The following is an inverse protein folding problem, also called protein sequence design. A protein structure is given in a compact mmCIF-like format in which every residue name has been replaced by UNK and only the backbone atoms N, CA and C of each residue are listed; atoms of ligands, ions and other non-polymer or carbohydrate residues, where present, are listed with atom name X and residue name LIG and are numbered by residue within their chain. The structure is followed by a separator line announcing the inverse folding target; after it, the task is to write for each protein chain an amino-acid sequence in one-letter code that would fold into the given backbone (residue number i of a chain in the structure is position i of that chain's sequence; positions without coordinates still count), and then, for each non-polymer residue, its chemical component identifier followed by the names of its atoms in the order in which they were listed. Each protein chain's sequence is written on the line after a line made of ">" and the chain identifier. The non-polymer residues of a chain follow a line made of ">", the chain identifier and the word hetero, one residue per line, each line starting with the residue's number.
data_IF_240776050311
#
_entry.id   IF_240776050311
#
_cell.length_a   1.000
_cell.length_b   1.000
_cell.length_c   1.000
_cell.angle_alpha   90.00
_cell.angle_beta   90.00
_cell.angle_gamma   90.00
#
_symmetry.space_group_name_H-M   'P 1'
#
loop_
_entity.id
_entity.type
_entity.pdbx_description
1 polymer ?
#
# COMPACT_ATOMS: atom_id res chain seq x y z
N UNK A 1 18.98 6.70 11.43
CA UNK A 1 18.14 5.71 10.49
C UNK A 1 18.33 6.14 8.82
N UNK A 2 16.80 6.56 8.42
CA UNK A 2 16.67 6.34 7.40
C UNK A 2 17.08 8.00 6.51
N UNK A 3 16.99 9.15 7.04
CA UNK A 3 16.90 10.15 7.07
C UNK A 3 18.27 10.77 7.38
N UNK A 4 19.21 10.24 8.08
CA UNK A 4 20.80 10.40 8.41
C UNK A 4 21.31 9.62 7.68
N UNK A 5 20.81 8.63 6.65
CA UNK A 5 21.77 7.99 5.98
C UNK A 5 21.60 8.48 4.31
N UNK A 6 20.38 9.47 4.25
CA UNK A 6 20.04 10.33 3.01
C UNK A 6 20.73 11.91 2.89
N UNK A 7 21.13 12.21 4.60
CA UNK A 7 21.23 13.36 4.46
C UNK A 7 22.84 13.00 4.40
N UNK A 8 24.03 12.01 4.92
CA UNK A 8 24.75 11.60 4.70
C UNK A 8 25.42 11.57 3.41
N UNK A 9 24.27 10.62 2.24
CA UNK A 9 24.85 10.24 1.32
C UNK A 9 24.62 11.91 0.46
N UNK A 10 23.65 12.95 0.42
CA UNK A 10 23.58 13.84 -0.43
C UNK A 10 24.80 14.75 0.28
N UNK A 11 25.58 15.06 1.59
CA UNK A 11 26.69 15.70 1.66
C UNK A 11 27.66 15.33 0.70
N UNK A 12 27.87 13.59 0.82
CA UNK A 12 29.00 13.06 -0.30
C UNK A 12 28.49 13.62 -1.80
N UNK A 13 27.42 13.62 -2.53
CA UNK A 13 27.18 13.98 -3.67
C UNK A 13 27.34 15.43 -3.97
N UNK A 14 26.70 16.34 -2.92
CA UNK A 14 27.17 17.63 -2.74
C UNK A 14 28.95 18.25 -2.48
N UNK A 15 30.10 17.38 -1.92
CA UNK A 15 31.07 17.99 -2.15
C UNK A 15 31.96 17.20 -3.17
N UNK A 16 31.61 16.08 -3.88
CA UNK A 16 32.00 15.37 -4.65
C UNK A 16 30.82 15.39 -5.85
N UNK A 17 29.75 16.40 -6.80
CA UNK A 17 29.27 16.34 -7.59
C UNK A 17 29.76 15.77 -9.22
N UNK A 18 28.76 14.64 -9.67
CA UNK A 18 29.50 13.89 -11.41
C UNK A 18 28.82 14.95 -12.15
N UNK A 19 28.47 16.10 -11.82
CA UNK A 19 27.25 16.85 -12.93
C UNK A 19 27.09 18.34 -11.49
N UNK A 20 26.95 19.58 -12.67
CA UNK A 20 26.21 20.17 -12.12
C UNK A 20 24.46 19.66 -11.38
N UNK A 21 24.63 20.15 -10.38
CA UNK A 21 23.76 18.96 -9.35
C UNK A 21 21.95 20.47 -9.48
N UNK A 22 21.10 19.89 -9.44
CA UNK A 22 19.74 21.11 -9.24
C UNK A 22 19.67 21.11 -7.64
N UNK A 23 18.96 22.23 -7.44
CA UNK A 23 18.56 22.11 -5.68
C UNK A 23 18.02 21.10 -5.31
N UNK A 24 18.72 20.58 -3.73
CA UNK A 24 18.20 19.30 -3.74
C UNK A 24 17.81 19.32 -1.87
N UNK A 25 16.62 19.51 -1.92
CA UNK A 25 16.41 19.50 -0.28
C UNK A 25 15.65 18.37 0.46
N UNK A 26 16.00 17.51 1.33
CA UNK A 26 15.40 17.06 2.21
C UNK A 26 14.50 17.27 3.14
N UNK A 27 13.19 17.14 3.51
CA UNK A 27 12.16 17.63 4.06
C UNK A 27 11.74 16.53 4.90
N UNK A 28 11.69 16.41 6.06
CA UNK A 28 10.95 15.60 7.20
C UNK A 28 9.12 15.79 7.30
N UNK A 29 8.19 15.28 6.53
CA UNK A 29 7.07 15.18 7.04
C UNK A 29 6.53 14.88 8.74
N UNK A 30 5.16 14.65 9.05
CA UNK A 30 4.63 15.03 10.30
C UNK A 30 4.72 13.33 10.65
N UNK A 31 5.08 12.40 9.80
CA UNK A 31 4.73 10.95 9.99
C UNK A 31 3.33 10.53 9.87
N UNK A 32 2.35 11.06 9.39
CA UNK A 32 1.17 10.81 8.84
C UNK A 32 0.72 10.19 7.72
N UNK A 33 0.24 8.74 7.96
CA UNK A 33 -0.20 8.19 7.03
C UNK A 33 -0.67 9.01 5.62
N UNK A 34 -2.02 9.35 5.48
CA UNK A 34 -2.15 10.78 4.79
C UNK A 34 -1.69 11.12 3.86
N UNK A 35 -0.24 11.88 4.31
CA UNK A 35 0.81 13.09 3.43
C UNK A 35 1.59 11.76 2.75
N UNK A 36 1.35 10.57 2.66
CA UNK A 36 1.65 9.60 1.29
C UNK A 36 1.15 10.25 0.62
N UNK A 37 -0.19 10.45 0.07
CA UNK A 37 -1.10 11.09 -0.83
C UNK A 37 -0.45 12.53 -1.49
N UNK A 38 -0.36 12.33 -2.61
CA UNK A 38 0.45 13.66 -3.23
C UNK A 38 0.01 14.49 -3.35
N UNK A 39 -1.12 15.05 -3.19
CA UNK A 39 -1.49 16.28 -3.07
C UNK A 39 -1.82 16.68 -0.77
N UNK A 40 -1.42 15.91 -0.59
CA UNK A 40 -1.18 16.01 1.18
C UNK A 40 -0.11 16.36 1.55
N UNK A 41 0.63 15.33 0.51
CA UNK A 41 2.28 15.31 0.67
C UNK A 41 2.32 17.15 0.22
N UNK A 42 2.19 17.38 -0.88
CA UNK A 42 2.44 19.08 -1.50
C UNK A 42 2.05 19.86 -0.08
N UNK A 43 0.75 20.05 -0.07
CA UNK A 43 0.57 20.70 1.41
C UNK A 43 1.05 20.66 2.46
N UNK A 44 1.51 19.58 2.76
CA UNK A 44 2.56 19.73 4.03
C UNK A 44 3.70 20.14 3.47
N UNK A 45 4.42 19.81 2.44
CA UNK A 45 5.67 20.91 2.25
C UNK A 45 5.78 22.45 2.15
N UNK A 46 3.91 22.40 1.70
CA UNK A 46 4.06 23.99 1.58
C UNK A 46 3.87 24.62 3.26
N UNK A 47 3.66 23.83 4.17
CA UNK A 47 3.82 24.15 5.32
C UNK A 47 1.86 24.21 5.93
N UNK A 48 1.71 23.39 4.97
CA UNK A 48 -0.04 24.07 5.36
C UNK A 48 -0.24 22.16 6.62
N UNK A 49 -1.43 21.99 6.98
CA UNK A 49 -2.08 20.69 7.16
C UNK A 49 -2.17 19.90 5.77
N UNK A 50 -1.51 19.04 6.17
CA UNK A 50 -1.24 17.42 4.93
C UNK A 50 -2.57 16.90 4.96
N UNK A 51 -3.47 17.61 3.76
CA UNK A 51 -4.97 17.39 3.44
C UNK A 51 -4.73 17.26 2.07
N UNK A 52 -5.28 16.01 1.56
CA UNK A 52 -5.52 15.87 0.25
C UNK A 52 -6.42 16.91 -0.44
N UNK A 53 -5.91 17.04 -1.70
CA UNK A 53 -6.79 18.34 -2.96
C UNK A 53 -7.89 17.70 -3.62
N UNK A 54 -8.66 18.48 -3.66
CA UNK A 54 -9.88 17.85 -4.54
C UNK A 54 -9.25 18.37 -6.38
N UNK A 55 -9.49 17.34 -7.28
CA UNK A 55 -8.94 17.37 -8.40
C UNK A 55 -10.56 17.39 -9.85
N UNK A 56 -10.09 17.95 -10.54
CA UNK A 56 -8.77 19.21 -10.80
C UNK A 56 -8.84 20.15 -10.13
N UNK A 57 -7.71 20.92 -10.02
CA UNK A 57 -6.22 20.86 -10.92
C UNK A 57 -5.78 19.69 -10.19
N UNK A 58 -5.00 18.80 -11.45
CA UNK A 58 -3.87 18.22 -11.10
C UNK A 58 -3.11 18.44 -10.48
N UNK A 59 -1.92 17.82 -9.48
CA UNK A 59 -0.27 18.33 -9.27
C UNK A 59 0.43 18.51 -10.08
N UNK A 60 0.07 17.90 -11.68
CA UNK A 60 1.21 18.23 -13.09
C UNK A 60 1.07 19.93 -13.42
N UNK A 61 -0.51 20.26 -12.73
CA UNK A 61 -1.17 21.59 -13.23
C UNK A 61 -0.73 22.52 -12.40
N UNK A 62 -1.10 22.08 -11.30
CA UNK A 62 -1.12 22.90 -9.83
C UNK A 62 -0.50 22.25 -8.76
N UNK A 63 0.68 21.96 -8.49
CA UNK A 63 1.71 21.33 -7.57
C UNK A 63 2.26 22.14 -6.62
N UNK A 64 3.77 22.00 -6.07
CA UNK A 64 4.03 22.64 -5.37
C UNK A 64 4.16 24.60 -5.34
N UNK A 65 4.07 25.08 -4.60
CA UNK A 65 4.05 26.33 -4.39
C UNK A 65 3.24 26.82 -5.79
N UNK A 66 2.27 26.47 -6.17
CA UNK A 66 1.65 26.25 -7.36
C UNK A 66 2.38 26.21 -8.78
N UNK A 67 3.42 25.74 -9.03
CA UNK A 67 4.13 25.38 -9.88
C UNK A 67 3.53 23.54 -10.49
N UNK A 68 3.87 23.00 -11.75
CA UNK A 68 3.88 22.41 -12.15
C UNK A 68 4.94 20.87 -11.57
N UNK A 69 4.23 19.53 -10.98
CA UNK A 69 5.21 19.11 -9.69
C UNK A 69 4.84 17.73 -10.30
N UNK A 70 6.48 17.20 -10.39
CA UNK A 70 6.19 15.31 -10.60
C UNK A 70 6.61 14.98 -9.70
N UNK A 71 5.94 14.23 -9.23
CA UNK A 71 6.15 12.75 -7.97
C UNK A 71 6.30 11.39 -8.53
N UNK A 72 7.35 10.96 -7.88
CA UNK A 72 7.53 9.69 -7.91
C UNK A 72 7.55 8.86 -6.59
N UNK A 73 7.68 7.87 -6.79
CA UNK A 73 7.96 6.62 -5.54
C UNK A 73 9.73 6.36 -5.67
N UNK A 74 10.02 6.22 -4.22
CA UNK A 74 11.74 6.26 -4.53
C UNK A 74 12.46 4.73 -5.21
N UNK A 75 11.55 3.77 -5.22
CA UNK A 75 11.66 2.78 -6.06
C UNK A 75 11.54 2.89 -7.19
N UNK A 76 10.76 3.53 -7.80
CA UNK A 76 10.94 3.86 -9.50
C UNK A 76 12.10 4.67 -9.71
N UNK A 77 12.19 5.84 -8.60
CA UNK A 77 13.89 6.25 -9.08
C UNK A 77 14.88 5.40 -8.98
N UNK A 78 15.10 4.45 -7.96
CA UNK A 78 16.07 3.50 -7.72
C UNK A 78 16.32 2.61 -9.42
N UNK A 79 15.71 2.46 -10.22
CA UNK A 79 15.56 1.40 -11.15
C UNK A 79 16.12 2.21 -12.53
N UNK A 80 16.16 3.77 -12.53
CA UNK A 80 16.35 4.77 -13.79
C UNK A 80 17.75 4.41 -14.45
N UNK A 81 18.36 4.57 -13.26
CA UNK A 81 20.25 4.68 -13.41
C UNK A 81 19.83 2.98 -14.39
N UNK A 82 19.98 1.98 -13.76
CA UNK A 82 20.01 0.17 -14.23
C UNK A 82 19.69 0.53 -15.16
N UNK A 83 18.12 1.06 -15.63
CA UNK A 83 17.53 1.15 -17.19
C UNK A 83 18.22 1.76 -17.84
N UNK A 84 18.72 2.58 -17.47
CA UNK A 84 19.57 3.87 -18.45
C UNK A 84 20.80 2.96 -19.16
N UNK A 85 21.33 2.64 -18.14
CA UNK A 85 22.89 1.47 -17.95
C UNK A 85 22.64 0.13 -19.12
N UNK A 86 21.65 0.17 -18.14
CA UNK A 86 21.52 -1.71 -19.13
C UNK A 86 20.49 -1.86 -20.09
N UNK A 87 19.57 -0.86 -20.85
CA UNK A 87 18.64 -0.65 -20.99
C UNK A 87 17.35 -1.55 -20.88
N UNK A 88 15.98 -1.34 -21.16
CA UNK A 88 14.87 -1.77 -20.71
C UNK A 88 14.72 -3.37 -20.83
N UNK A 89 15.59 -3.84 -21.75
CA UNK A 89 15.54 -5.48 -22.15
C UNK A 89 15.96 -6.40 -20.85
N UNK A 90 16.98 -5.87 -20.44
CA UNK A 90 17.61 -6.14 -18.63
C UNK A 90 16.07 -6.00 -17.91
N UNK A 91 15.62 -4.85 -17.58
CA UNK A 91 15.30 -5.14 -16.05
C UNK A 91 13.87 -5.79 -16.90
N UNK A 92 13.37 -5.93 -18.16
CA UNK A 92 12.07 -6.58 -18.64
C UNK A 92 12.06 -8.11 -18.47
N UNK A 93 13.62 -8.88 -18.59
CA UNK A 93 13.95 -9.88 -18.68
C UNK A 93 13.85 -10.88 -17.24
N UNK A 94 13.49 -9.95 -16.29
CA UNK A 94 13.16 -10.21 -14.66
C UNK A 94 11.63 -10.44 -14.95
N UNK A 95 11.27 -11.12 -14.19
CA UNK A 95 9.54 -11.14 -13.55
C UNK A 95 9.40 -12.83 -13.98
N UNK A 96 7.80 -13.18 -13.41
CA UNK A 96 7.39 -14.25 -13.33
C UNK A 96 6.13 -14.43 -13.48
N UNK A 97 5.24 -15.15 -14.04
CA UNK A 97 3.94 -15.63 -14.78
C UNK A 97 3.19 -14.37 -15.61
N UNK A 98 4.63 -13.92 -16.30
CA UNK A 98 3.71 -13.06 -18.07
C UNK A 98 4.26 -11.87 -17.48
N UNK A 99 4.76 -11.46 -16.07
CA UNK A 99 4.77 -9.80 -15.55
C UNK A 99 6.59 -9.79 -15.81
N UNK A 100 6.86 -8.43 -15.80
CA UNK A 100 7.93 -8.39 -16.31
C UNK A 100 8.66 -7.20 -14.74
N UNK A 101 10.26 -7.21 -14.95
CA UNK A 101 11.22 -6.39 -13.69
C UNK A 101 11.22 -6.78 -12.43
N UNK A 102 11.45 -5.99 -11.67
CA UNK A 102 11.89 -6.65 -10.16
C UNK A 102 11.51 -5.41 -9.32
N UNK A 103 10.48 -5.93 -8.19
CA UNK A 103 9.55 -5.36 -7.06
C UNK A 103 9.88 -5.54 -5.28
N UNK A 104 10.16 -4.48 -4.66
CA UNK A 104 10.35 -5.00 -3.43
C UNK A 104 9.22 -5.27 -2.60
N UNK A 105 9.12 -6.29 -2.00
CA UNK A 105 8.26 -6.76 -1.26
C UNK A 105 8.42 -6.74 0.15
N UNK A 106 7.47 -6.12 1.13
CA UNK A 106 7.68 -5.65 2.49
C UNK A 106 6.81 -6.99 2.81
N UNK A 107 7.62 -7.84 3.68
CA UNK A 107 7.07 -9.49 3.88
C UNK A 107 7.17 -8.86 5.39
N UNK A 108 5.64 -9.54 5.94
CA UNK A 108 5.27 -9.20 7.57
C UNK A 108 4.58 -10.62 8.16
N UNK A 109 3.83 -11.02 9.13
CA UNK A 109 3.23 -11.66 9.60
C UNK A 109 3.73 -12.96 9.96
N UNK A 110 3.14 -14.23 9.46
CA UNK A 110 3.89 -15.52 10.09
C UNK A 110 4.63 -16.16 9.26
N UNK A 111 5.20 -15.61 8.35
CA UNK A 111 6.82 -16.20 7.81
C UNK A 111 7.82 -16.49 8.92
N UNK A 112 9.11 -17.15 8.60
CA UNK A 112 10.06 -17.32 9.23
C UNK A 112 11.54 -16.04 9.15
N UNK A 113 11.22 -15.65 7.89
CA UNK A 113 11.97 -14.64 7.64
C UNK A 113 11.29 -13.25 7.06
N UNK A 114 10.76 -12.21 7.89
CA UNK A 114 10.20 -11.25 7.76
C UNK A 114 11.24 -10.22 7.12
N UNK A 115 10.36 -9.19 6.45
CA UNK A 115 12.16 -8.06 5.87
C UNK A 115 11.36 -7.72 4.61
N UNK A 116 12.24 -7.36 4.17
CA UNK A 116 12.40 -6.59 2.75
C UNK A 116 13.14 -7.41 1.49
N UNK A 117 12.17 -7.84 0.62
CA UNK A 117 12.76 -9.06 -0.21
C UNK A 117 12.15 -8.82 -1.89
N UNK A 118 13.43 -8.37 -2.75
CA UNK A 118 13.84 -8.34 -4.06
C UNK A 118 13.42 -9.03 -4.67
N UNK A 119 12.07 -9.19 -5.32
CA UNK A 119 11.71 -10.44 -5.58
C UNK A 119 11.10 -10.15 -7.94
N UNK A 120 10.97 -11.39 -8.27
CA UNK A 120 10.03 -10.99 -10.01
C UNK A 120 9.28 -10.49 -9.42
N UNK A 121 8.72 -9.55 -10.25
CA UNK A 121 7.49 -9.17 -10.31
C UNK A 121 6.42 -10.58 -11.25
N UNK A 122 4.96 -10.18 -10.76
CA UNK A 122 4.66 -11.70 -10.74
C UNK A 122 5.12 -13.15 -9.89
N UNK A 123 5.64 -13.04 -9.13
CA UNK A 123 5.84 -13.90 -8.24
C UNK A 123 4.14 -13.98 -6.95
N UNK A 124 4.13 -15.58 -6.81
CA UNK A 124 3.12 -15.55 -6.27
C UNK A 124 3.14 -15.74 -4.64
N UNK A 125 1.93 -15.14 -4.16
CA UNK A 125 2.47 -15.30 -2.34
C UNK A 125 3.21 -16.62 -1.85
N UNK A 126 2.92 -18.44 -2.24
CA UNK A 126 3.28 -19.02 -2.13
C UNK A 126 4.67 -19.38 -2.48
N UNK A 127 5.17 -19.06 -3.52
CA UNK A 127 6.33 -18.92 -4.16
C UNK A 127 7.08 -17.59 -3.44
N UNK A 128 6.33 -16.35 -2.58
CA UNK A 128 7.44 -15.74 -1.92
C UNK A 128 7.36 -15.93 -0.41
N UNK A 129 6.66 -16.78 -0.27
CA UNK A 129 6.59 -17.26 1.64
C UNK A 129 7.99 -18.36 1.35
N UNK A 130 7.77 -19.10 0.52
CA UNK A 130 9.00 -20.27 0.16
C UNK A 130 10.22 -19.99 -0.21
N UNK A 131 10.17 -19.49 -1.23
CA UNK A 131 11.98 -18.79 -1.62
C UNK A 131 11.90 -17.75 -0.64
N UNK A 132 11.71 -16.99 -0.20
CA UNK A 132 12.44 -15.66 0.38
C UNK A 132 12.66 -15.34 1.88
N UNK A 133 11.02 -16.27 2.35
CA UNK A 133 10.75 -15.34 3.53
C UNK A 133 11.21 -17.80 4.47
N UNK A 134 11.85 -18.08 3.95
CA UNK A 134 11.71 -19.52 4.18
C UNK A 134 10.85 -20.22 5.02
N UNK A 135 9.06 -20.05 4.53
CA UNK A 135 8.28 -21.28 4.78
C UNK A 135 7.52 -19.83 5.90
N UNK A 136 6.11 -20.88 6.20
CA UNK A 136 5.74 -20.24 7.81
C UNK A 136 6.02 -19.97 8.51
N UNK A 137 6.16 -18.99 10.14
CA UNK A 137 6.68 -19.44 11.04
C UNK A 137 6.34 -21.19 11.83
N UNK A 138 7.01 -21.57 12.38
CA UNK A 138 6.96 -22.50 13.15
C UNK A 138 5.70 -23.16 13.63
N UNK A 139 4.80 -23.89 13.75
CA UNK A 139 3.43 -24.21 14.21
C UNK A 139 2.11 -23.25 13.47
N UNK A 140 2.39 -22.72 12.37
CA UNK A 140 1.23 -21.87 11.85
C UNK A 140 1.39 -22.71 9.82
N UNK A 141 -0.07 -22.59 10.15
CA UNK A 141 0.03 -22.63 8.48
C UNK A 141 -0.74 -21.91 7.74
N UNK A 142 -0.46 -21.22 6.24
CA UNK A 142 -1.08 -20.31 5.79
C UNK A 142 -2.49 -20.36 5.47
N UNK A 143 -3.22 -19.34 6.08
CA UNK A 143 -4.81 -19.04 6.13
C UNK A 143 -5.25 -17.93 4.60
N UNK A 144 -4.36 -16.54 4.95
CA UNK A 144 -4.50 -15.54 4.26
C UNK A 144 -3.24 -14.52 4.38
N UNK A 145 -3.88 -13.55 3.07
CA UNK A 145 -2.69 -12.15 3.29
C UNK A 145 -3.81 -11.11 2.76
N UNK A 146 -2.47 -10.25 3.33
CA UNK A 146 -2.96 -9.09 2.34
C UNK A 146 -2.10 -8.53 1.09
N UNK A 147 -2.30 -8.23 -0.02
CA UNK A 147 -1.37 -8.22 -1.14
C UNK A 147 -0.37 -6.82 -1.48
N UNK A 148 -1.25 -5.96 -0.84
CA UNK A 148 -0.69 -4.66 -1.32
C UNK A 148 -0.86 -3.30 0.24
N UNK A 149 -1.03 -4.31 1.52
CA UNK A 149 -0.76 -3.55 2.84
C UNK A 149 -2.57 -3.17 3.18
N UNK A 150 -2.66 -2.65 3.83
CA UNK A 150 -4.21 -2.68 4.63
C UNK A 150 -5.62 -2.28 3.65
N UNK A 151 -4.91 -1.49 2.41
CA UNK A 151 -6.03 -0.86 1.57
C UNK A 151 -6.02 -1.93 -0.11
N UNK A 152 -5.23 -2.83 0.29
CA UNK A 152 -5.02 -3.95 -1.14
C UNK A 152 -5.85 -4.77 -0.85
N UNK A 153 -6.73 -5.07 0.00
CA UNK A 153 -7.82 -6.21 0.55
C UNK A 153 -7.19 -7.61 0.76
N UNK A 154 -8.28 -8.57 1.36
CA UNK A 154 -7.35 -9.53 1.68
C UNK A 154 -7.80 -10.73 1.06
N UNK A 155 -6.82 -11.70 0.73
CA UNK A 155 -7.37 -12.96 -0.21
C UNK A 155 -6.59 -14.27 0.38
N UNK A 156 -7.84 -15.02 0.73
CA UNK A 156 -7.59 -16.75 1.70
C UNK A 156 -6.38 -17.25 0.86
N UNK A 157 -6.06 -18.24 1.41
CA UNK A 157 -4.53 -18.61 1.32
C UNK A 157 -4.56 -19.96 -0.08
N UNK A 158 -6.31 -20.50 -0.80
CA UNK A 158 -7.06 -20.88 -1.27
C UNK A 158 -6.15 -19.52 -2.75
N UNK A 159 -6.57 -18.78 -2.84
CA UNK A 159 -5.85 -17.67 -3.79
C UNK A 159 -4.64 -17.02 -3.90
N UNK A 160 -3.46 -18.19 -3.27
CA UNK A 160 -2.39 -18.12 -3.18
C UNK A 160 -1.22 -18.38 -3.93
N UNK A 161 -1.84 -18.54 -5.38
CA UNK A 161 -1.18 -19.22 -6.86
C UNK A 161 -1.23 -17.82 -7.74
N UNK A 162 -2.29 -16.30 -7.10
CA UNK A 162 -2.23 -15.39 -8.20
C UNK A 162 -1.37 -14.51 -8.40
N UNK A 163 -0.42 -13.98 -9.60
CA UNK A 163 0.38 -13.27 -9.27
C UNK A 163 0.41 -12.24 -8.42
N UNK A 164 1.68 -11.62 -7.79
CA UNK A 164 1.16 -10.15 -7.50
C UNK A 164 1.90 -9.57 -8.01
N UNK A 165 0.95 -8.53 -8.46
CA UNK A 165 1.75 -7.56 -9.95
C UNK A 165 0.42 -6.49 -10.00
N UNK A 166 0.58 -5.25 -10.97
CA UNK A 166 -0.29 -4.37 -11.03
C UNK A 166 -1.60 -5.08 -12.37
N UNK A 167 -2.80 -4.87 -11.80
CA UNK A 167 -3.46 -5.76 -12.64
C UNK A 167 -4.58 -6.57 -12.46
N UNK A 168 -3.23 -7.49 -11.85
CA UNK A 168 -3.35 -8.87 -11.48
C UNK A 168 -4.75 -9.41 -10.84
N UNK A 169 -4.90 -8.64 -9.40
CA UNK A 169 -5.80 -8.71 -8.41
C UNK A 169 -6.89 -7.91 -8.49
N UNK A 170 -7.16 -7.07 -9.60
CA UNK A 170 -8.47 -6.15 -9.64
C UNK A 170 -9.63 -7.06 -9.53
N UNK A 171 -9.42 -7.78 -10.62
CA UNK A 171 -10.94 -8.92 -10.71
C UNK A 171 -11.56 -9.36 -9.00
N UNK A 172 -10.39 -9.28 -8.08
CA UNK A 172 -10.77 -9.97 -6.97
C UNK A 172 -11.18 -8.91 -5.99
N UNK A 173 -11.05 -7.56 -5.84
CA UNK A 173 -11.54 -6.77 -5.52
C UNK A 173 -10.34 -5.99 -4.34
N UNK A 174 -9.11 -6.29 -5.46
CA UNK A 174 -7.57 -6.55 -4.43
C UNK A 174 -6.60 -5.61 -5.08
N UNK A 175 -5.43 -5.53 -4.67
CA UNK A 175 -4.46 -4.73 -5.43
C UNK A 175 -2.59 -4.92 -4.77
N UNK A 176 -2.22 -4.70 -5.44
CA UNK A 176 -0.62 -4.86 -4.99
C UNK A 176 -0.14 -3.35 -4.43
N UNK A 177 -0.61 -2.19 -4.54
CA UNK A 177 -0.26 -1.09 -3.81
C UNK A 177 0.93 -1.03 -3.93
N UNK A 178 1.56 -0.93 -2.11
CA UNK A 178 2.69 -0.63 -1.96
C UNK A 178 3.63 -2.10 -1.58
N UNK A 179 3.06 -3.13 -2.17
CA UNK A 179 3.58 -4.44 -2.06
C UNK A 179 4.23 -4.84 -0.44
N UNK A 180 3.19 -3.90 0.54
CA UNK A 180 3.13 -4.41 1.82
C UNK A 180 2.55 -6.11 1.95
N UNK A 181 2.99 -6.92 1.84
CA UNK A 181 2.76 -8.13 2.11
C UNK A 181 2.86 -8.35 3.56
N UNK A 182 1.51 -8.90 4.02
CA UNK A 182 0.70 -9.73 5.32
C UNK A 182 0.69 -10.69 5.13
N UNK A 183 0.91 -11.85 5.55
CA UNK A 183 1.09 -13.42 6.00
C UNK A 183 0.22 -13.44 7.18
N UNK A 184 -1.33 -13.95 7.17
CA UNK A 184 -1.60 -14.47 8.45
C UNK A 184 -1.78 -16.25 8.28
N UNK A 185 -2.13 -16.72 9.43
CA UNK A 185 -2.16 -18.17 9.41
C UNK A 185 -3.56 -18.55 10.16
N UNK A 186 -3.44 -19.96 10.01
CA UNK A 186 -4.45 -20.55 10.95
C UNK A 186 -5.24 -20.16 12.51
N UNK A 187 -4.29 -19.82 13.13
CA UNK A 187 -3.81 -18.91 14.36
C UNK A 187 -4.88 -18.39 14.95
N UNK A 188 -4.94 -16.93 13.45
CA UNK A 188 -5.72 -15.69 13.02
C UNK A 188 -6.92 -15.61 12.57
N UNK A 189 -7.81 -14.36 12.99
CA UNK A 189 -9.15 -14.24 11.96
C UNK A 189 -9.35 -13.66 11.14
N UNK A 190 -9.54 -13.76 10.17
CA UNK A 190 -9.99 -12.69 8.88
C UNK A 190 -11.20 -11.41 9.36
N UNK A 191 -11.69 -11.41 10.26
CA UNK A 191 -12.70 -10.66 10.36
C UNK A 191 -11.97 -10.07 11.57
N UNK A 192 -11.45 -10.04 12.40
CA UNK A 192 -10.39 -9.43 13.40
C UNK A 192 -9.16 -8.28 13.05
N UNK A 193 -8.76 -9.01 11.92
CA UNK A 193 -7.45 -8.45 10.54
C UNK A 193 -8.10 -7.17 9.92
N UNK A 194 -9.49 -7.84 8.91
CA UNK A 194 -10.17 -6.66 8.67
C UNK A 194 -10.90 -5.24 9.90
N UNK A 195 -11.37 -5.95 10.68
CA UNK A 195 -11.41 -4.92 11.94
C UNK A 195 -10.04 -3.47 11.96
N UNK A 196 -9.00 -4.51 12.02
CA UNK A 196 -8.03 -3.66 12.86
C UNK A 196 -7.42 -3.09 11.63
N UNK A 197 -7.65 -3.57 10.08
CA UNK A 197 -7.16 -2.29 8.95
C UNK A 197 -8.08 -1.00 8.99
N UNK A 198 -9.28 -1.61 8.92
CA UNK A 198 -10.36 -0.45 9.33
C UNK A 198 -10.02 0.54 10.34
N UNK A 199 -9.66 0.08 11.58
CA UNK A 199 -9.37 0.89 12.83
C UNK A 199 -8.10 1.70 12.48
N UNK A 200 -6.86 1.19 11.81
CA UNK A 200 -5.86 2.22 11.12
C UNK A 200 -6.43 3.14 10.16
N UNK A 201 -7.48 2.82 9.34
CA UNK A 201 -8.12 4.06 8.79
C UNK A 201 -9.21 5.25 9.32
N UNK A 202 -9.49 4.82 10.61
CA UNK A 202 -10.35 5.34 11.18
C UNK A 202 -9.68 6.46 12.19
N UNK A 203 -8.16 6.01 12.34
CA UNK A 203 -7.07 6.82 13.30
C UNK A 203 -6.01 7.71 12.11
N UNK A 204 -6.18 6.85 10.26
CA UNK A 204 -5.23 7.88 9.82
C UNK A 204 -6.03 8.95 8.87
N UNK A 205 -7.14 8.87 9.30
CA UNK A 205 -8.58 9.61 8.38
C UNK A 205 -7.90 10.56 8.64
N UNK A 206 -7.66 11.70 8.07
CA UNK A 206 -7.16 13.13 8.20
C UNK A 206 -8.87 14.22 8.62
N UNK A 207 -9.96 13.64 8.24
CA UNK A 207 -11.10 14.16 8.45
C UNK A 207 -11.94 15.22 7.59
N UNK A 208 -11.32 15.51 6.40
CA UNK A 208 -11.50 16.59 5.48
C UNK A 208 -13.17 16.02 4.46
N UNK A 209 -13.08 14.99 4.21
CA UNK A 209 -14.32 14.39 3.85
C UNK A 209 -15.25 13.43 4.71
N UNK A 210 -16.58 14.19 4.70
CA UNK A 210 -17.58 13.34 5.16
C UNK A 210 -17.66 11.38 5.25
N UNK A 211 -17.20 10.93 4.22
CA UNK A 211 -17.66 9.90 3.63
C UNK A 211 -16.52 8.84 4.31
N UNK A 212 -15.69 9.66 3.97
CA UNK A 212 -14.60 8.93 5.17
C UNK A 212 -14.51 8.69 6.71
N UNK A 213 -14.66 10.16 6.89
CA UNK A 213 -14.65 10.63 8.65
C UNK A 213 -15.33 9.88 9.23
N UNK A 214 -16.51 9.77 8.82
CA UNK A 214 -17.72 9.33 9.72
C UNK A 214 -17.95 7.86 9.05
N UNK A 215 -17.90 7.53 7.68
CA UNK A 215 -17.54 6.31 7.35
C UNK A 215 -16.74 5.00 8.12
N UNK A 216 -15.51 5.54 8.30
CA UNK A 216 -14.48 4.97 9.12
C UNK A 216 -15.06 4.11 10.57
N UNK A 217 -15.42 5.47 11.19
CA UNK A 217 -15.56 5.27 12.59
C UNK A 217 -16.78 4.32 12.68
N UNK A 218 -17.88 4.15 11.52
CA UNK A 218 -19.13 3.86 11.91
C UNK A 218 -18.92 2.19 11.35
N UNK A 219 -18.00 2.05 9.91
CA UNK A 219 -17.63 1.01 9.87
C UNK A 219 -16.59 0.21 11.03
N UNK A 220 -16.10 0.51 12.13
CA UNK A 220 -14.88 0.11 12.96
C UNK A 220 -16.35 -0.51 13.90
N UNK A 221 -17.72 0.42 14.32
CA UNK A 221 -18.55 -0.29 15.22
C UNK A 221 -19.13 -1.05 14.57
N UNK A 222 -19.83 -1.20 13.00
CA UNK A 222 -20.51 -2.45 12.79
C UNK A 222 -19.53 -3.50 12.81
N UNK A 223 -18.30 -3.50 12.66
CA UNK A 223 -17.46 -4.74 12.49
C UNK A 223 -17.01 -5.09 13.67
N UNK A 224 -17.35 -4.39 14.80
CA UNK A 224 -17.08 -4.63 16.37
C UNK A 224 -18.45 -5.33 17.28
N UNK A 225 -19.47 -6.12 16.27
CA UNK A 225 -20.77 -6.41 16.43
C UNK A 225 -20.32 -7.79 15.97
N UNK A 226 -21.05 -8.81 17.09
CA UNK A 226 -21.27 -10.17 16.65
C UNK A 226 -21.82 -10.49 15.35
N UNK A 227 -23.17 -9.87 15.13
CA UNK A 227 -23.23 -10.23 13.78
C UNK A 227 -23.00 -8.97 12.40
N UNK A 228 -22.29 -9.07 11.58
CA UNK A 228 -22.05 -7.94 10.38
C UNK A 228 -23.65 -7.99 9.81
N UNK A 229 -24.19 -6.91 9.74
CA UNK A 229 -25.14 -6.24 9.03
C UNK A 229 -24.66 -6.15 7.41
N UNK A 230 -24.50 -7.11 6.30
CA UNK A 230 -24.03 -7.21 5.51
C UNK A 230 -24.83 -6.02 4.41
N UNK A 231 -25.94 -5.97 4.05
CA UNK A 231 -26.41 -5.22 3.23
C UNK A 231 -26.27 -3.51 3.59
N UNK A 232 -26.11 -3.14 4.99
CA UNK A 232 -25.50 -1.75 5.63
C UNK A 232 -24.01 -1.82 5.54
N UNK A 233 -23.23 -2.68 5.71
CA UNK A 233 -21.84 -2.44 5.29
C UNK A 233 -21.71 -2.47 3.99
N UNK A 234 -22.14 -3.07 2.90
CA UNK A 234 -22.10 -2.93 1.33
C UNK A 234 -22.41 -1.71 1.13
N UNK A 235 -23.86 -0.76 1.74
CA UNK A 235 -23.85 0.12 0.78
C UNK A 235 -23.02 1.12 1.83
N UNK A 236 -22.60 1.46 3.13
CA UNK A 236 -21.41 2.11 3.32
C UNK A 236 -20.17 2.41 3.05
N UNK A 237 -19.81 1.16 2.33
CA UNK A 237 -18.47 0.77 1.33
C UNK A 237 -18.82 0.66 0.09
N UNK A 238 -19.71 1.51 -0.58
CA UNK A 238 -20.15 1.97 -1.79
C UNK A 238 -19.89 3.20 -1.42
N UNK A 239 -20.84 4.07 -0.46
CA UNK A 239 -20.79 5.52 -0.32
C UNK A 239 -19.30 5.80 0.12
N UNK A 240 -18.28 5.13 0.71
CA UNK A 240 -17.24 5.40 1.22
C UNK A 240 -16.09 5.37 -0.37
N UNK A 241 -16.15 4.21 -1.17
CA UNK A 241 -15.49 5.04 -1.92
C UNK A 241 -16.37 5.56 -2.85
N UNK A 242 -17.12 5.89 -3.28
CA UNK A 242 -18.32 7.24 -3.95
C UNK A 242 -17.65 8.29 -4.32
N UNK A 243 -17.51 8.71 -2.70
CA UNK A 243 -17.63 10.05 -2.13
C UNK A 243 -16.65 10.30 -1.37
N UNK A 244 -15.47 9.81 -1.24
CA UNK A 244 -14.25 10.29 -0.40
C UNK A 244 -13.30 10.71 -1.24
N UNK A 245 -12.39 12.02 -1.10
CA UNK A 245 -11.63 12.75 -1.94
C UNK A 245 -10.39 11.94 -2.44
N UNK A 246 -10.12 10.96 -1.67
CA UNK A 246 -8.90 10.41 -1.81
C UNK A 246 -8.75 8.66 -1.77
N UNK A 247 -7.68 8.09 -1.97
CA UNK A 247 -7.81 6.73 -2.26
C UNK A 247 -7.75 6.30 -0.61
N UNK A 248 -7.59 6.91 0.53
CA UNK A 248 -7.41 6.12 1.97
C UNK A 248 -8.78 5.92 2.06
N UNK A 249 -9.78 6.60 1.51
CA UNK A 249 -11.35 6.51 2.09
C UNK A 249 -11.95 5.36 1.22
N UNK A 250 -11.62 6.00 -0.13
CA UNK A 250 -12.20 5.07 -1.08
C UNK A 250 -11.71 3.65 -1.09
N UNK A 251 -10.32 3.37 -0.60
CA UNK A 251 -10.21 1.72 -0.78
C UNK A 251 -10.08 1.10 1.29
N UNK A 252 -10.12 2.34 2.26
CA UNK A 252 -10.56 1.68 3.52
C UNK A 252 -11.30 0.43 3.61
N UNK A 253 -12.53 0.49 2.85
CA UNK A 253 -13.89 -0.90 3.01
C UNK A 253 -13.10 -2.20 2.40
N UNK A 254 -11.96 -2.04 1.38
CA UNK A 254 -11.45 -3.10 0.39
C UNK A 254 -10.88 -4.45 1.33
N UNK A 255 -10.74 -4.62 2.86
CA UNK A 255 -10.26 -5.71 4.08
C UNK A 255 -11.62 -6.36 4.18
N UNK A 256 -12.79 -5.25 4.27
CA UNK A 256 -14.16 -5.47 5.28
C UNK A 256 -14.91 -6.49 3.55
N UNK A 257 -14.72 -5.76 2.45
CA UNK A 257 -15.25 -6.46 1.35
C UNK A 257 -14.77 -7.58 1.60
N UNK A 258 -13.62 -7.87 1.45
CA UNK A 258 -13.30 -9.38 1.11
C UNK A 258 -13.20 -10.50 2.03
N UNK A 259 -13.17 -9.90 3.42
CA UNK A 259 -13.79 -10.84 4.54
C UNK A 259 -15.40 -10.98 4.02
N UNK A 260 -16.33 -10.33 3.87
CA UNK A 260 -18.01 -10.70 3.12
C UNK A 260 -17.65 -11.17 1.99
N UNK A 261 -16.54 -11.72 1.31
CA UNK A 261 -16.60 -12.22 -0.06
C UNK A 261 -15.99 -13.68 0.22
N UNK A 262 -14.68 -13.66 0.83
CA UNK A 262 -13.50 -14.76 0.65
C UNK A 262 -14.01 -15.43 2.28
N UNK A 263 -14.39 -15.06 3.16
CA UNK A 263 -14.37 -15.65 4.11
C UNK A 263 -16.12 -15.69 5.36
N UNK A 264 -17.08 -16.02 4.59
CA UNK A 264 -17.91 -16.46 5.11
C UNK A 264 -18.49 -17.33 6.21
N UNK A 265 -17.55 -18.11 6.63
CA UNK A 265 -18.12 -18.88 7.87
C UNK A 265 -17.22 -17.98 9.06
N UNK A 266 -16.69 -17.33 8.79
CA UNK A 266 -16.15 -16.48 10.11
C UNK A 266 -16.97 -15.54 10.04
N UNK A 267 -18.14 -15.05 9.29
CA UNK A 267 -19.59 -14.31 9.95
C UNK A 267 -20.76 -14.87 10.21
N UNK A 268 -20.66 -16.65 10.74
CA UNK A 268 -21.81 -17.04 11.26
C UNK A 268 -21.39 -17.12 12.92
#
# INVERSE_FOLDING_TARGET
>A
GIRESMESELAKLKANPPCELPHIELRRGAGAYICGEESAMIESIEGKRGMPRLRPPFVAQVGVFGRPTLEHNMETLYWIREIIEKRGEWFTSHGRNGRKGLRSFSVSGRVKKPGVHLAPAGITIKELIEEYCDGMADGHEFYGYFPGGASGGILPASMGDIPLDFDTLNEYGCFIGSAAIIVFSDADNARDVAKNAMSFFEHESCGKCTPCRVGTSKAVKLMSKAEWDQPLMNELSKTMMDASICGLGQAASNPMNSVLKYFPDELK
#
